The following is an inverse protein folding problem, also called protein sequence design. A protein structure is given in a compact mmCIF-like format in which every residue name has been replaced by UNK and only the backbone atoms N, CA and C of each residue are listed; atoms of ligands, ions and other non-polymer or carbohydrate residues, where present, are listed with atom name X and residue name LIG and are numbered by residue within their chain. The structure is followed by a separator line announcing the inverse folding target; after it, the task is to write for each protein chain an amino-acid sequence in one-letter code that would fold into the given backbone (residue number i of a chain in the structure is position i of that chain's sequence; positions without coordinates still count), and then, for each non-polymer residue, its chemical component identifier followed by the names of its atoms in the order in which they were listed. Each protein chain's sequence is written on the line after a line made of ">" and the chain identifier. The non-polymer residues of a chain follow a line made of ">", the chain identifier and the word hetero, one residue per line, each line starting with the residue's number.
data_IF_635611990237
#
_entry.id   IF_635611990237
#
_cell.length_a   1.000
_cell.length_b   1.000
_cell.length_c   1.000
_cell.angle_alpha   90.00
_cell.angle_beta   90.00
_cell.angle_gamma   90.00
#
_symmetry.space_group_name_H-M   'P 1'
#
loop_
_entity.id
_entity.type
_entity.pdbx_description
1 polymer ?
#
# COMPACT_ATOMS: atom_id res chain seq x y z
N UNK A 1 16.23 -11.07 -38.03
CA UNK A 1 17.11 -11.26 -36.63
C UNK A 1 15.48 -11.53 -36.20
N UNK A 2 15.47 -12.27 -35.08
CA UNK A 2 13.91 -12.86 -34.79
C UNK A 2 14.31 -13.48 -33.54
N UNK A 3 14.37 -12.92 -32.09
CA UNK A 3 14.91 -13.44 -31.22
C UNK A 3 13.41 -13.93 -30.72
N UNK A 4 13.55 -15.75 -30.46
CA UNK A 4 11.63 -16.12 -30.15
C UNK A 4 12.48 -16.46 -28.25
N UNK A 5 11.89 -15.94 -27.36
CA UNK A 5 11.58 -16.24 -26.60
C UNK A 5 10.50 -16.84 -26.02
N UNK A 6 10.40 -17.95 -25.60
CA UNK A 6 9.08 -18.88 -24.71
C UNK A 6 9.43 -18.54 -23.57
N UNK A 7 7.89 -18.00 -23.05
CA UNK A 7 7.96 -18.25 -21.19
C UNK A 7 6.56 -19.41 -20.94
N UNK A 8 6.92 -19.78 -20.09
CA UNK A 8 5.65 -20.74 -19.26
C UNK A 8 4.29 -20.17 -18.37
N UNK A 9 3.49 -20.41 -18.86
CA UNK A 9 2.42 -19.56 -18.21
C UNK A 9 2.41 -19.66 -16.77
N UNK A 10 2.97 -19.83 -15.61
CA UNK A 10 2.21 -19.90 -14.48
C UNK A 10 4.12 -18.85 -13.53
N UNK A 11 3.66 -17.99 -13.62
CA UNK A 11 4.87 -17.21 -12.81
C UNK A 11 3.82 -15.21 -12.28
N UNK A 12 4.40 -15.49 -11.09
CA UNK A 12 3.82 -14.13 -10.28
C UNK A 12 4.63 -12.70 -10.30
N UNK A 13 3.79 -11.73 -10.10
CA UNK A 13 4.25 -10.87 -10.53
C UNK A 13 6.06 -9.92 -10.08
N UNK A 14 6.89 -10.55 -9.69
CA UNK A 14 8.25 -10.61 -8.97
C UNK A 14 8.69 -11.29 -10.30
N UNK A 15 8.08 -11.98 -11.03
CA UNK A 15 9.19 -12.67 -12.43
C UNK A 15 9.15 -11.65 -13.43
N UNK A 16 7.89 -10.66 -13.51
CA UNK A 16 7.99 -9.81 -14.39
C UNK A 16 9.40 -9.18 -14.30
N UNK A 17 9.68 -8.47 -13.13
CA UNK A 17 10.26 -7.82 -13.20
C UNK A 17 11.81 -7.93 -13.49
N UNK A 18 12.02 -9.25 -12.60
CA UNK A 18 13.53 -10.08 -13.23
C UNK A 18 13.44 -10.22 -14.85
N UNK A 19 12.52 -10.52 -15.22
CA UNK A 19 12.94 -11.12 -16.81
C UNK A 19 12.76 -9.52 -17.61
N UNK A 20 12.64 -8.88 -16.96
CA UNK A 20 13.04 -6.73 -17.77
C UNK A 20 13.91 -6.73 -17.80
N UNK A 21 14.82 -7.39 -16.39
CA UNK A 21 16.79 -6.92 -16.00
C UNK A 21 17.10 -7.73 -17.09
N UNK A 22 16.78 -9.23 -17.45
CA UNK A 22 17.26 -10.35 -18.50
C UNK A 22 17.22 -9.74 -19.47
N UNK A 23 16.01 -9.09 -20.24
CA UNK A 23 16.01 -8.71 -21.05
C UNK A 23 17.13 -7.14 -21.76
N UNK A 24 17.12 -6.47 -20.58
CA UNK A 24 18.14 -5.08 -20.69
C UNK A 24 19.65 -5.66 -20.75
N UNK A 25 19.41 -6.88 -20.31
CA UNK A 25 21.22 -7.78 -19.81
C UNK A 25 21.33 -8.27 -21.02
N UNK A 26 20.49 -8.88 -21.88
CA UNK A 26 20.43 -9.29 -22.82
C UNK A 26 21.06 -8.15 -24.42
N UNK A 27 20.53 -6.73 -24.45
CA UNK A 27 21.02 -6.14 -25.24
C UNK A 27 22.68 -5.42 -24.83
N UNK A 28 22.57 -5.66 -23.42
CA UNK A 28 23.94 -4.89 -23.37
C UNK A 28 24.81 -6.07 -23.55
N UNK A 29 24.72 -7.38 -23.57
CA UNK A 29 25.67 -8.44 -23.86
C UNK A 29 25.89 -8.56 -25.70
N UNK A 30 24.65 -8.20 -26.26
CA UNK A 30 24.64 -7.90 -28.36
C UNK A 30 25.35 -6.56 -28.22
N UNK A 31 25.78 -5.74 -27.47
CA UNK A 31 26.97 -4.64 -27.82
C UNK A 31 28.33 -4.94 -27.85
N UNK A 32 28.88 -5.61 -26.31
CA UNK A 32 29.73 -6.47 -25.99
C UNK A 32 30.27 -7.65 -27.08
N UNK A 33 29.56 -8.28 -27.63
CA UNK A 33 29.79 -9.22 -28.46
C UNK A 33 29.63 -8.52 -30.33
N UNK A 34 30.02 -7.62 -30.86
CA UNK A 34 30.48 -6.72 -31.53
C UNK A 34 31.72 -7.62 -32.10
N UNK A 35 31.41 -8.93 -33.04
CA UNK A 35 32.55 -9.36 -34.00
C UNK A 35 32.32 -9.22 -35.22
N UNK A 36 32.99 -8.37 -36.25
CA UNK A 36 32.73 -8.18 -37.59
C UNK A 36 32.87 -9.76 -38.63
N UNK A 37 31.59 -9.57 -39.49
CA UNK A 37 31.27 -10.72 -40.23
C UNK A 37 30.80 -12.38 -40.18
N UNK A 38 29.91 -12.60 -40.58
CA UNK A 38 29.27 -13.74 -40.81
C UNK A 38 28.90 -14.94 -40.76
N UNK A 39 28.42 -15.02 -38.90
CA UNK A 39 27.80 -16.43 -38.68
C UNK A 39 26.39 -16.39 -37.80
N UNK A 40 25.83 -16.60 -39.05
CA UNK A 40 23.99 -16.26 -38.35
C UNK A 40 23.80 -17.84 -37.52
N UNK A 41 24.04 -17.27 -35.78
CA UNK A 41 23.72 -17.93 -34.88
C UNK A 41 22.45 -17.85 -34.01
N UNK A 42 21.13 -18.66 -34.05
CA UNK A 42 19.99 -18.31 -33.33
C UNK A 42 20.17 -18.82 -32.14
N UNK A 43 20.14 -18.37 -30.81
CA UNK A 43 20.45 -18.19 -29.23
C UNK A 43 18.72 -18.71 -28.33
N UNK A 44 19.05 -19.70 -27.85
CA UNK A 44 17.93 -19.78 -26.94
C UNK A 44 18.01 -19.84 -25.28
N UNK A 45 17.76 -18.83 -24.49
CA UNK A 45 18.03 -18.57 -22.99
C UNK A 45 16.71 -19.24 -22.54
N UNK A 46 16.92 -20.75 -21.83
CA UNK A 46 16.28 -21.33 -20.42
C UNK A 46 16.48 -20.91 -19.22
N UNK A 47 15.60 -20.42 -18.76
CA UNK A 47 15.93 -20.57 -17.25
C UNK A 47 14.73 -21.09 -16.34
N UNK A 48 15.22 -21.69 -15.84
CA UNK A 48 14.38 -22.71 -14.88
C UNK A 48 14.67 -22.08 -13.07
N UNK A 49 13.94 -22.52 -12.22
CA UNK A 49 14.23 -22.23 -11.01
C UNK A 49 14.08 -23.97 -10.42
N UNK A 50 15.83 -23.87 -9.64
CA UNK A 50 15.24 -25.59 -8.94
C UNK A 50 15.23 -25.12 -7.62
N UNK A 51 14.43 -26.24 -7.25
CA UNK A 51 13.70 -25.88 -5.74
C UNK A 51 14.85 -26.78 -4.75
N UNK A 52 15.60 -25.79 -4.20
CA UNK A 52 16.46 -26.23 -3.06
C UNK A 52 17.71 -25.56 -2.90
N UNK A 53 18.09 -24.66 -4.09
CA UNK A 53 19.27 -23.61 -4.63
C UNK A 53 18.85 -22.05 -5.11
N UNK A 54 19.18 -21.01 -3.90
CA UNK A 54 19.12 -19.60 -4.00
C UNK A 54 20.17 -19.22 -5.05
N UNK A 55 20.10 -19.96 -6.54
CA UNK A 55 20.79 -19.96 -7.53
C UNK A 55 19.66 -19.98 -9.13
N UNK A 56 19.92 -18.93 -9.93
CA UNK A 56 19.18 -19.12 -11.41
C UNK A 56 20.29 -19.75 -12.33
N UNK A 57 19.91 -20.51 -12.80
CA UNK A 57 20.71 -21.47 -13.66
C UNK A 57 20.49 -21.13 -15.25
N UNK A 58 21.21 -20.19 -16.11
CA UNK A 58 20.73 -19.91 -17.50
C UNK A 58 21.48 -20.89 -18.06
N UNK A 59 20.85 -21.25 -19.01
CA UNK A 59 21.10 -22.41 -20.15
C UNK A 59 21.17 -21.83 -21.47
N UNK A 60 22.53 -21.78 -22.17
CA UNK A 60 22.48 -21.39 -23.47
C UNK A 60 22.69 -22.54 -24.60
N UNK A 61 21.91 -22.56 -25.67
CA UNK A 61 21.90 -23.75 -26.92
C UNK A 61 21.74 -23.11 -27.71
N UNK A 62 22.21 -23.36 -29.02
CA UNK A 62 21.94 -23.13 -30.26
C UNK A 62 21.09 -23.77 -30.72
N UNK A 63 19.94 -22.86 -31.65
CA UNK A 63 19.00 -23.25 -31.90
C UNK A 63 19.24 -24.14 -33.69
N UNK A 64 19.69 -25.51 -34.01
CA UNK A 64 19.55 -25.74 -35.15
C UNK A 64 18.61 -24.60 -36.23
N UNK A 65 18.94 -24.13 -37.44
CA UNK A 65 18.61 -24.48 -38.57
C UNK A 65 17.90 -24.72 -39.34
N UNK A 66 16.70 -24.87 -39.45
CA UNK A 66 15.98 -25.98 -40.34
C UNK A 66 16.51 -25.78 -41.94
N UNK A 67 17.39 -27.00 -42.14
CA UNK A 67 18.04 -27.12 -43.43
C UNK A 67 19.45 -28.00 -43.83
N UNK A 68 20.53 -27.49 -42.78
CA UNK A 68 21.61 -28.46 -42.30
C UNK A 68 21.58 -29.54 -42.66
N UNK A 69 22.21 -30.42 -43.28
CA UNK A 69 22.01 -31.97 -43.80
C UNK A 69 23.13 -32.72 -43.37
N UNK A 70 23.61 -31.90 -42.20
CA UNK A 70 25.29 -32.88 -41.46
C UNK A 70 25.37 -32.56 -40.06
N UNK A 71 25.48 -33.67 -39.03
CA UNK A 71 25.42 -33.45 -37.79
C UNK A 71 27.14 -33.08 -37.71
N UNK A 72 27.08 -31.79 -36.57
CA UNK A 72 28.73 -31.31 -36.12
C UNK A 72 28.08 -31.57 -34.26
N UNK A 73 29.10 -32.47 -34.03
CA UNK A 73 29.60 -33.05 -32.93
C UNK A 73 29.18 -31.96 -31.33
N UNK A 74 28.27 -32.02 -30.96
CA UNK A 74 28.15 -31.01 -29.42
C UNK A 74 29.42 -30.72 -28.65
N UNK A 75 29.95 -29.69 -28.11
CA UNK A 75 30.91 -29.21 -27.14
C UNK A 75 30.35 -28.58 -25.91
N UNK A 76 29.82 -29.22 -24.89
CA UNK A 76 29.12 -28.72 -24.20
C UNK A 76 30.25 -27.70 -22.86
N UNK A 77 30.23 -26.01 -22.98
CA UNK A 77 30.69 -25.60 -22.48
C UNK A 77 29.76 -25.31 -21.02
N UNK A 78 30.15 -25.81 -20.11
CA UNK A 78 29.64 -25.07 -18.61
C UNK A 78 30.52 -24.01 -17.85
N UNK A 79 29.88 -23.09 -18.23
CA UNK A 79 30.80 -21.49 -17.50
C UNK A 79 29.68 -21.66 -16.11
N UNK A 80 30.80 -22.24 -15.23
CA UNK A 80 30.33 -21.75 -13.55
C UNK A 80 31.34 -20.40 -13.04
N UNK A 81 30.49 -19.64 -12.82
CA UNK A 81 31.12 -18.40 -12.38
C UNK A 81 31.36 -18.39 -10.76
N UNK A 82 32.70 -18.81 -10.93
CA UNK A 82 33.21 -18.75 -9.36
C UNK A 82 34.05 -17.17 -8.77
N UNK A 83 33.79 -16.64 -8.13
CA UNK A 83 34.42 -15.02 -7.99
C UNK A 83 35.47 -15.49 -6.97
N UNK A 84 37.02 -15.11 -7.57
CA UNK A 84 38.24 -15.76 -6.49
C UNK A 84 38.77 -14.37 -6.96
N UNK A 85 38.57 -13.34 -5.83
CA UNK A 85 39.68 -12.13 -5.24
C UNK A 85 40.80 -13.32 -5.43
N UNK A 86 41.60 -12.91 -6.06
CA UNK A 86 43.21 -12.24 -6.23
C UNK A 86 44.24 -12.34 -7.63
N UNK A 87 45.01 -11.28 -7.63
CA UNK A 87 45.53 -10.72 -8.53
C UNK A 87 45.51 -9.89 -9.53
N UNK A 88 45.79 -8.64 -9.26
CA UNK A 88 45.99 -7.18 -9.98
C UNK A 88 46.95 -7.91 -11.44
N UNK A 89 46.59 -7.90 -12.63
CA UNK A 89 47.87 -7.57 -13.48
C UNK A 89 47.29 -6.30 -14.69
N UNK A 90 48.31 -5.50 -14.25
CA UNK A 90 48.69 -4.35 -15.03
C UNK A 90 48.41 -4.69 -16.81
N UNK A 91 47.69 -3.92 -17.64
CA UNK A 91 48.34 -3.57 -19.00
C UNK A 91 47.03 -2.71 -19.70
N UNK A 92 47.94 -1.34 -19.95
CA UNK A 92 47.52 -0.57 -21.14
C UNK A 92 46.27 0.69 -20.97
N UNK A 93 47.05 2.14 -20.09
CA UNK A 93 46.13 3.20 -20.16
C UNK A 93 45.64 4.13 -21.09
N UNK A 94 44.94 3.34 -22.06
CA UNK A 94 44.30 4.73 -23.28
C UNK A 94 42.88 3.98 -23.47
N UNK A 95 42.07 3.29 -22.55
CA UNK A 95 41.01 3.09 -23.38
C UNK A 95 40.05 2.72 -21.86
N UNK A 96 40.25 3.10 -20.84
CA UNK A 96 39.74 3.53 -19.79
C UNK A 96 38.61 4.68 -19.77
N UNK A 97 38.72 5.47 -20.87
CA UNK A 97 38.25 6.74 -20.55
C UNK A 97 36.65 6.79 -21.20
N UNK A 98 36.49 5.75 -21.94
CA UNK A 98 34.62 5.90 -22.40
C UNK A 98 33.73 4.88 -22.12
N UNK A 99 33.65 4.41 -20.81
CA UNK A 99 33.15 3.62 -19.87
C UNK A 99 32.26 4.62 -18.93
N UNK A 100 32.43 5.53 -18.59
CA UNK A 100 32.09 6.56 -17.08
C UNK A 100 30.78 7.38 -17.96
N UNK A 101 30.73 7.16 -19.06
CA UNK A 101 29.54 8.47 -19.53
C UNK A 101 27.79 7.68 -19.87
N UNK A 102 27.95 6.29 -19.50
CA UNK A 102 26.29 5.75 -19.39
C UNK A 102 25.55 5.21 -18.25
N UNK A 103 25.64 6.24 -17.40
CA UNK A 103 25.42 6.25 -16.49
C UNK A 103 24.34 7.32 -15.89
N UNK A 104 24.51 8.36 -16.81
CA UNK A 104 23.45 9.55 -16.43
C UNK A 104 22.33 9.17 -16.59
N UNK A 105 21.87 8.44 -17.79
CA UNK A 105 20.53 8.79 -18.56
C UNK A 105 19.41 7.49 -17.46
N UNK A 106 19.67 6.99 -16.50
CA UNK A 106 18.99 6.02 -15.80
C UNK A 106 18.58 6.98 -14.68
N UNK A 107 18.28 8.10 -14.82
CA UNK A 107 17.90 8.76 -13.46
C UNK A 107 16.38 9.18 -14.09
N UNK A 108 15.64 9.03 -15.09
CA UNK A 108 14.35 8.73 -15.56
C UNK A 108 13.59 7.44 -15.31
N UNK A 109 13.91 7.01 -14.62
CA UNK A 109 13.15 5.62 -14.12
C UNK A 109 13.62 4.95 -12.60
N UNK A 110 13.81 6.08 -11.89
CA UNK A 110 13.93 6.00 -10.23
C UNK A 110 14.59 4.44 -9.73
N UNK A 111 15.40 4.57 -10.53
CA UNK A 111 16.36 2.94 -9.76
C UNK A 111 17.73 4.04 -9.23
N UNK A 112 17.96 4.03 -7.67
CA UNK A 112 18.80 4.13 -7.28
C UNK A 112 19.77 2.64 -6.97
N UNK A 113 20.85 2.78 -8.14
CA UNK A 113 22.05 1.49 -7.91
C UNK A 113 22.79 2.40 -7.11
N UNK A 114 23.55 1.71 -5.94
CA UNK A 114 24.28 1.99 -4.80
C UNK A 114 25.08 0.76 -5.28
N UNK A 115 26.79 0.90 -5.39
CA UNK A 115 27.95 0.29 -5.04
C UNK A 115 28.57 1.04 -4.69
N UNK A 116 28.32 0.16 -2.95
CA UNK A 116 29.23 0.41 -1.62
C UNK A 116 28.78 -0.40 -0.52
N UNK A 117 29.64 -1.24 0.03
CA UNK A 117 29.48 -2.05 1.33
C UNK A 117 29.12 -0.87 2.46
N UNK A 118 28.23 -0.24 2.69
CA UNK A 118 27.14 0.13 3.65
C UNK A 118 25.35 0.83 3.30
N UNK A 119 24.78 -0.41 3.59
CA UNK A 119 23.41 0.16 3.63
C UNK A 119 22.51 0.50 2.57
N UNK A 120 22.34 0.05 1.52
CA UNK A 120 21.36 0.31 0.56
C UNK A 120 20.02 0.83 1.11
N UNK A 121 19.22 1.51 1.81
CA UNK A 121 18.19 2.26 1.82
C UNK A 121 17.17 2.17 0.44
N UNK A 122 16.61 1.13 0.34
CA UNK A 122 16.11 1.04 -1.06
C UNK A 122 14.71 1.97 -0.63
N UNK A 123 14.66 3.12 -1.70
CA UNK A 123 13.89 3.65 -1.94
C UNK A 123 12.15 3.05 -2.14
N UNK A 124 11.32 2.76 -0.73
CA UNK A 124 10.02 2.45 -0.48
C UNK A 124 9.04 3.32 -1.49
N UNK A 125 9.03 2.92 -2.64
CA UNK A 125 7.58 3.40 -3.58
C UNK A 125 6.69 2.84 -2.68
N UNK A 126 6.12 4.25 -2.27
CA UNK A 126 4.49 4.31 -1.87
C UNK A 126 3.62 3.62 -2.95
N UNK A 127 2.95 2.92 -2.47
CA UNK A 127 1.98 1.96 -3.61
C UNK A 127 0.98 3.16 -4.13
N UNK A 128 0.38 2.76 -5.13
CA UNK A 128 -0.92 3.62 -6.01
C UNK A 128 -1.78 2.64 -5.13
N UNK A 129 -2.69 3.91 -4.38
CA UNK A 129 -4.21 3.43 -3.63
C UNK A 129 -5.02 4.68 -4.27
N UNK A 130 -6.49 3.86 -3.75
CA UNK A 130 -7.69 4.52 -4.50
C UNK A 130 -8.32 5.00 -3.59
N UNK A 131 -9.26 6.08 -3.28
CA UNK A 131 -9.65 6.26 -2.13
C UNK A 131 -10.83 7.62 -2.60
N UNK A 132 -12.43 6.89 -1.96
CA UNK A 132 -13.27 7.99 -2.46
C UNK A 132 -14.34 7.86 -1.05
N UNK A 133 -15.36 8.57 -0.98
CA UNK A 133 -16.04 8.70 -0.03
C UNK A 133 -17.61 9.97 -0.47
N UNK A 134 -18.00 10.00 0.58
CA UNK A 134 -19.32 10.73 0.43
C UNK A 134 -19.34 12.06 1.57
N UNK A 135 -19.07 13.31 1.68
CA UNK A 135 -18.88 14.41 2.19
C UNK A 135 -20.10 14.96 2.91
N UNK A 136 -21.00 14.79 3.81
CA UNK A 136 -22.20 15.32 4.32
C UNK A 136 -22.22 15.23 5.94
N UNK A 137 -22.98 16.40 6.24
CA UNK A 137 -23.75 16.95 7.60
C UNK A 137 -25.50 16.56 7.44
N UNK A 138 -25.59 15.86 6.94
CA UNK A 138 -27.15 15.77 6.61
C UNK A 138 -27.69 16.72 5.14
N UNK A 139 -26.62 17.61 4.85
CA UNK A 139 -26.02 18.09 3.55
C UNK A 139 -25.27 17.97 2.96
N UNK A 140 -25.11 18.05 1.72
CA UNK A 140 -24.38 17.50 0.38
C UNK A 140 -22.83 18.46 1.01
N UNK A 141 -21.50 18.35 1.31
CA UNK A 141 -20.38 19.49 1.49
C UNK A 141 -20.28 19.73 0.38
N UNK A 142 -20.80 20.30 -1.35
CA UNK A 142 -20.18 20.63 -2.12
C UNK A 142 -19.27 21.14 -2.37
N UNK A 143 -18.28 21.06 -3.00
CA UNK A 143 -16.97 21.42 -3.19
C UNK A 143 -16.09 22.04 -2.08
N UNK A 144 -16.18 20.81 -1.21
CA UNK A 144 -15.38 21.01 -0.52
C UNK A 144 -14.23 20.62 -0.72
N UNK A 145 -12.98 21.46 0.04
CA UNK A 145 -11.58 20.79 0.33
C UNK A 145 -11.18 19.12 0.79
N UNK A 146 -11.02 18.48 0.12
CA UNK A 146 -10.93 16.95 0.76
C UNK A 146 -9.27 17.24 1.00
N UNK A 147 -8.55 16.98 1.83
CA UNK A 147 -6.98 16.56 1.98
C UNK A 147 -6.82 15.20 2.68
N UNK A 148 -5.86 14.45 2.13
CA UNK A 148 -5.63 13.24 2.78
C UNK A 148 -3.95 13.06 3.41
N UNK A 149 -3.79 12.97 4.74
CA UNK A 149 -2.73 13.30 5.45
C UNK A 149 -2.15 11.49 5.26
N UNK A 150 -1.57 10.79 5.10
CA UNK A 150 -1.37 9.36 5.25
C UNK A 150 -0.02 9.37 6.04
N UNK A 151 0.10 7.96 6.45
CA UNK A 151 1.67 7.46 6.93
C UNK A 151 2.95 7.69 6.45
N UNK A 152 2.42 7.66 4.91
CA UNK A 152 3.28 8.29 3.83
C UNK A 152 2.71 8.65 2.87
N UNK A 153 3.07 9.73 2.34
CA UNK A 153 2.45 10.61 1.25
C UNK A 153 1.00 11.57 1.69
N UNK A 154 0.30 12.34 0.85
CA UNK A 154 -0.41 13.35 0.97
C UNK A 154 -1.33 13.37 -0.24
N UNK A 155 -2.61 14.00 -0.45
CA UNK A 155 -2.81 14.18 -1.54
C UNK A 155 -4.21 15.15 -1.02
N UNK A 156 -4.33 15.56 -2.36
CA UNK A 156 -6.36 16.29 -1.97
C UNK A 156 -6.67 16.85 -3.27
N UNK A 157 -8.12 16.82 -3.16
CA UNK A 157 -9.45 16.77 -4.57
C UNK A 157 -10.27 17.61 -3.69
N UNK A 158 -11.69 17.63 -4.53
CA UNK A 158 -12.59 18.77 -4.36
C UNK A 158 -13.96 17.47 -4.17
N UNK A 159 -15.15 17.83 -3.23
CA UNK A 159 -16.13 17.26 -3.53
C UNK A 159 -16.83 17.70 -4.77
N UNK A 160 -17.63 16.90 -5.31
CA UNK A 160 -18.65 17.42 -6.54
C UNK A 160 -20.19 18.06 -5.99
N UNK A 161 -20.90 18.30 -6.48
CA UNK A 161 -22.14 19.12 -5.97
C UNK A 161 -22.84 18.06 -5.46
N UNK A 162 -22.71 16.50 -5.29
CA UNK A 162 -23.17 15.71 -4.18
C UNK A 162 -22.66 14.91 -2.88
N UNK A 163 -21.55 15.76 -2.55
CA UNK A 163 -20.66 15.66 -1.71
C UNK A 163 -19.74 14.59 -2.38
N UNK A 164 -19.61 13.99 -2.89
CA UNK A 164 -18.54 12.88 -3.40
C UNK A 164 -17.16 13.17 -3.93
N UNK A 165 -16.40 12.38 -3.24
CA UNK A 165 -14.88 12.84 -3.66
C UNK A 165 -14.06 11.40 -4.20
N UNK A 166 -13.17 11.84 -4.89
CA UNK A 166 -12.39 10.63 -5.35
C UNK A 166 -11.10 10.66 -5.70
N UNK A 167 -9.84 9.66 -5.19
CA UNK A 167 -8.54 10.36 -5.62
C UNK A 167 -7.96 9.02 -5.16
N UNK A 168 -6.94 9.10 -6.48
CA UNK A 168 -5.96 8.20 -6.95
C UNK A 168 -4.74 8.70 -6.71
N UNK A 169 -3.33 8.19 -6.30
CA UNK A 169 -2.09 8.75 -5.49
C UNK A 169 -1.44 8.00 -4.50
N UNK A 170 0.00 7.65 -4.59
CA UNK A 170 1.12 7.19 -4.36
C UNK A 170 0.82 7.54 -2.58
N UNK A 171 0.72 6.25 -1.84
CA UNK A 171 0.41 6.95 -0.63
C UNK A 171 0.54 5.38 0.47
N UNK A 172 0.69 5.88 1.61
CA UNK A 172 0.92 3.89 2.50
C UNK A 172 0.08 4.64 3.90
N UNK A 173 -0.95 3.55 3.56
CA UNK A 173 -2.17 4.25 4.81
C UNK A 173 -1.57 3.73 6.13
N UNK A 174 -2.57 4.32 7.18
CA UNK A 174 -3.48 4.69 7.17
C UNK A 174 -3.58 5.96 6.55
N UNK A 175 -4.76 6.97 6.47
CA UNK A 175 -4.65 8.10 6.06
C UNK A 175 -5.65 9.01 6.64
N UNK A 176 -5.33 10.13 7.60
CA UNK A 176 -6.58 11.01 7.69
C UNK A 176 -7.03 11.79 6.77
N UNK A 177 -8.85 11.77 6.84
CA UNK A 177 -9.23 12.22 5.59
C UNK A 177 -9.67 13.47 6.31
N UNK A 178 -9.19 14.58 5.77
CA UNK A 178 -10.07 16.22 6.09
C UNK A 178 -10.81 16.96 5.07
N UNK A 179 -11.98 17.14 5.52
CA UNK A 179 -12.76 17.75 4.26
C UNK A 179 -12.93 19.12 5.08
N UNK A 180 -13.16 19.92 4.62
CA UNK A 180 -13.35 21.91 4.56
C UNK A 180 -13.94 21.94 3.81
N UNK A 181 -15.14 22.97 4.69
CA UNK A 181 -16.48 23.47 3.23
C UNK A 181 -16.90 24.65 5.03
N UNK A 182 -16.91 26.30 4.12
CA UNK A 182 -17.50 27.11 4.76
C UNK A 182 -17.02 27.80 6.38
N UNK A 183 -16.41 26.68 6.71
CA UNK A 183 -15.24 27.24 7.89
C UNK A 183 -15.18 25.91 8.87
N UNK A 184 -16.60 25.18 8.56
CA UNK A 184 -16.22 24.05 9.23
C UNK A 184 -15.06 23.16 8.38
N UNK A 185 -14.42 22.36 9.66
CA UNK A 185 -13.74 21.24 8.94
C UNK A 185 -14.45 19.58 9.96
N UNK A 186 -14.78 18.36 8.96
CA UNK A 186 -14.83 16.72 9.17
C UNK A 186 -13.47 16.14 9.13
N UNK A 187 -13.10 15.18 10.04
CA UNK A 187 -11.83 14.36 9.52
C UNK A 187 -12.76 12.97 9.55
N UNK A 188 -11.83 12.13 9.24
CA UNK A 188 -12.17 10.94 9.12
C UNK A 188 -11.13 10.11 8.80
N UNK A 189 -11.16 8.34 9.34
CA UNK A 189 -9.57 7.37 8.53
C UNK A 189 -9.91 6.57 7.39
N UNK A 190 -9.17 5.94 6.66
CA UNK A 190 -8.74 5.52 5.78
C UNK A 190 -8.09 4.70 6.22
N UNK A 191 -8.16 3.34 7.06
CA UNK A 191 -7.12 2.35 6.80
C UNK A 191 -6.70 0.99 5.58
N UNK A 192 -7.68 1.49 5.15
CA UNK A 192 -7.41 0.61 3.57
C UNK A 192 -8.01 1.84 2.09
N UNK A 193 -7.63 0.99 1.06
CA UNK A 193 -8.35 2.08 -0.08
C UNK A 193 -9.38 1.53 -0.44
N UNK A 194 -10.47 2.06 -0.68
CA UNK A 194 -12.19 1.97 -0.90
C UNK A 194 -12.58 2.82 -0.37
N UNK A 195 -13.83 3.11 0.27
CA UNK A 195 -14.77 4.10 0.45
C UNK A 195 -14.38 4.20 1.91
N UNK A 196 -14.66 5.31 2.23
CA UNK A 196 -14.72 6.09 3.29
C UNK A 196 -15.04 7.51 3.45
N UNK A 197 -16.11 7.78 3.99
CA UNK A 197 -17.05 8.80 4.40
C UNK A 197 -16.39 9.87 5.32
N UNK A 198 -16.92 11.23 4.95
CA UNK A 198 -16.61 12.10 6.44
C UNK A 198 -17.82 12.85 6.72
N UNK A 199 -18.46 12.94 7.76
CA UNK A 199 -19.50 12.98 8.36
C UNK A 199 -19.62 13.07 9.69
N UNK A 200 -20.58 14.22 10.61
CA UNK A 200 -20.69 14.09 11.59
C UNK A 200 -20.12 12.90 12.62
N UNK A 201 -20.46 11.86 11.92
CA UNK A 201 -20.44 10.17 12.94
C UNK A 201 -18.72 10.15 12.55
N UNK A 202 -17.92 10.30 11.39
CA UNK A 202 -16.80 9.47 11.83
C UNK A 202 -16.23 10.96 12.47
N UNK A 203 -16.19 12.09 12.54
CA UNK A 203 -15.91 12.65 13.66
C UNK A 203 -15.49 12.42 15.08
N UNK A 204 -16.77 11.93 15.37
CA UNK A 204 -17.29 11.11 17.06
C UNK A 204 -16.60 10.18 17.28
N UNK A 205 -16.08 9.07 16.09
CA UNK A 205 -15.38 8.30 16.11
C UNK A 205 -14.12 8.65 15.92
N UNK A 206 -13.34 9.55 15.50
CA UNK A 206 -12.12 9.70 16.05
C UNK A 206 -11.50 10.41 17.04
N UNK A 207 -13.30 11.40 18.05
CA UNK A 207 -12.75 11.64 19.21
C UNK A 207 -12.96 10.39 20.37
N UNK A 208 -13.68 9.57 19.76
CA UNK A 208 -14.05 8.33 20.65
C UNK A 208 -12.11 7.69 20.63
N UNK A 209 -11.36 7.23 19.20
CA UNK A 209 -10.34 6.85 19.12
C UNK A 209 -9.57 7.72 19.77
N UNK A 210 -9.36 9.06 19.66
CA UNK A 210 -8.31 10.01 19.93
C UNK A 210 -8.18 9.66 22.03
N UNK A 211 -9.61 9.58 22.32
CA UNK A 211 -9.90 9.91 23.90
C UNK A 211 -9.52 8.26 24.26
N UNK A 212 -9.41 7.42 23.23
CA UNK A 212 -8.66 6.07 23.53
C UNK A 212 -7.40 5.77 23.86
N UNK A 213 -7.01 6.53 22.92
CA UNK A 213 -5.02 6.82 23.19
C UNK A 213 -4.31 8.06 23.85
N UNK A 214 -5.54 8.54 24.70
CA UNK A 214 -5.23 9.33 25.93
C UNK A 214 -4.92 10.88 25.60
N UNK A 215 -5.20 11.13 24.41
CA UNK A 215 -5.27 12.19 23.36
C UNK A 215 -6.82 12.60 23.08
N UNK A 216 -6.61 14.03 22.02
CA UNK A 216 -7.83 14.83 21.79
C UNK A 216 -7.80 14.51 20.34
N UNK A 217 -8.82 15.02 19.63
CA UNK A 217 -8.92 14.80 17.98
C UNK A 217 -7.47 15.60 17.26
N UNK A 218 -7.59 16.89 17.77
CA UNK A 218 -6.88 17.47 17.07
C UNK A 218 -5.67 17.46 17.49
N UNK A 219 -4.78 16.98 18.48
CA UNK A 219 -3.45 16.33 18.53
C UNK A 219 -2.81 14.99 18.07
N UNK A 220 -4.29 14.16 17.89
CA UNK A 220 -4.20 13.08 17.24
C UNK A 220 -3.66 12.95 15.64
N UNK A 221 -4.86 13.99 15.01
CA UNK A 221 -4.70 14.68 13.77
C UNK A 221 -2.86 15.16 13.51
N UNK A 222 -2.80 16.92 13.85
CA UNK A 222 -1.56 16.91 14.19
C UNK A 222 -0.30 15.89 14.11
N UNK A 223 -0.56 15.08 15.32
CA UNK A 223 0.63 14.00 15.85
C UNK A 223 0.37 12.54 14.55
N UNK A 224 -0.14 12.65 14.41
CA UNK A 224 -0.15 11.17 13.52
C UNK A 224 0.73 11.10 12.46
N UNK A 225 1.42 11.99 11.75
CA UNK A 225 2.32 11.82 10.41
C UNK A 225 3.90 11.58 11.48
N UNK A 226 3.78 11.56 12.81
CA UNK A 226 5.08 11.53 13.97
C UNK A 226 5.04 10.61 14.53
N UNK A 227 3.83 10.03 14.76
CA UNK A 227 3.56 9.42 15.81
C UNK A 227 3.06 7.94 15.18
N UNK A 228 4.18 6.69 16.03
CA UNK A 228 3.80 5.17 15.21
C UNK A 228 2.65 4.77 15.97
N UNK A 229 2.64 5.26 17.66
CA UNK A 229 1.18 4.58 17.74
C UNK A 229 -0.16 4.92 17.04
N UNK A 230 0.16 6.28 16.88
CA UNK A 230 -1.21 6.75 16.04
C UNK A 230 -1.58 5.84 14.48
N UNK A 231 -0.45 5.81 14.22
CA UNK A 231 -0.18 5.07 12.99
C UNK A 231 -0.72 3.54 13.14
N UNK A 232 0.01 2.89 13.91
CA UNK A 232 -0.41 1.78 14.14
C UNK A 232 -1.85 1.24 14.57
N UNK A 233 -2.45 2.59 15.34
CA UNK A 233 -3.97 1.92 15.73
C UNK A 233 -4.67 2.28 14.10
N UNK A 234 -4.68 3.29 14.00
CA UNK A 234 -5.44 3.94 12.53
C UNK A 234 -5.28 2.93 11.66
N UNK A 235 -4.17 2.03 11.53
CA UNK A 235 -3.98 0.73 10.80
C UNK A 235 -4.74 -0.29 11.01
N UNK A 236 -4.96 -0.38 12.39
CA UNK A 236 -5.07 -1.85 13.09
C UNK A 236 -6.96 -1.89 12.36
N UNK A 237 -7.36 -1.87 11.80
CA UNK A 237 -8.90 -2.31 11.01
C UNK A 237 -9.74 -2.79 12.06
N UNK A 238 -9.26 -3.74 12.70
CA UNK A 238 -9.86 -4.29 14.21
C UNK A 238 -10.85 -3.31 15.21
N UNK A 239 -9.24 -2.38 15.14
CA UNK A 239 -9.66 -0.97 16.22
C UNK A 239 -10.27 -0.13 16.08
N UNK A 240 -10.31 0.51 14.31
CA UNK A 240 -11.45 1.27 14.23
C UNK A 240 -12.82 1.09 13.86
N UNK A 241 -12.68 -0.41 13.53
CA UNK A 241 -14.56 -1.11 13.02
C UNK A 241 -15.05 -1.28 14.73
N UNK A 242 -13.85 -1.83 15.99
CA UNK A 242 -14.54 -1.48 17.23
C UNK A 242 -14.77 -0.40 17.51
N UNK A 243 -13.97 0.87 17.22
CA UNK A 243 -14.48 2.42 17.81
C UNK A 243 -15.45 2.51 17.36
N UNK A 244 -16.01 2.35 15.60
CA UNK A 244 -17.33 2.23 15.35
C UNK A 244 -18.32 1.58 15.67
N UNK A 245 -18.22 0.38 16.21
CA UNK A 245 -19.60 -0.13 16.38
C UNK A 245 -19.35 0.67 18.22
N UNK A 246 -19.04 0.90 19.21
CA UNK A 246 -18.83 1.38 20.66
C UNK A 246 -19.67 3.11 19.73
N UNK A 247 -19.45 3.96 18.81
CA UNK A 247 -19.94 4.92 18.40
C UNK A 247 -21.33 4.92 18.40
N UNK A 248 -22.00 4.15 17.54
CA UNK A 248 -23.12 3.56 17.52
C UNK A 248 -23.57 3.20 18.62
N UNK A 249 -23.07 2.29 19.56
CA UNK A 249 -24.07 1.95 20.46
C UNK A 249 -24.54 3.30 21.68
N UNK A 250 -23.16 4.17 21.81
CA UNK A 250 -23.20 5.30 22.76
C UNK A 250 -24.17 6.44 21.76
N UNK A 251 -24.32 6.77 20.70
CA UNK A 251 -25.35 7.44 20.38
C UNK A 251 -26.82 7.12 20.37
N UNK A 252 -27.16 5.63 20.02
CA UNK A 252 -28.33 4.85 20.28
C UNK A 252 -28.96 4.87 21.83
N UNK A 253 -27.83 4.58 22.62
CA UNK A 253 -28.08 4.55 24.27
C UNK A 253 -28.57 5.85 24.21
N UNK A 254 -27.55 7.05 23.91
CA UNK A 254 -28.00 8.46 24.69
C UNK A 254 -28.91 9.21 23.71
N UNK A 255 -29.33 8.98 22.98
CA UNK A 255 -29.73 9.79 22.34
C UNK A 255 -31.79 8.83 21.98
N UNK A 256 -31.57 7.76 22.47
CA UNK A 256 -32.92 6.79 22.09
C UNK A 256 -33.21 6.62 20.77
N UNK A 257 -32.19 6.71 20.12
CA UNK A 257 -32.57 5.89 18.45
C UNK A 257 -31.83 5.09 18.04
N UNK A 258 -32.07 4.35 16.65
CA UNK A 258 -31.91 3.24 16.39
C UNK A 258 -31.13 3.47 14.41
N UNK A 259 -29.76 3.60 14.74
CA UNK A 259 -29.21 3.76 13.40
C UNK A 259 -29.52 2.87 12.36
N UNK A 260 -29.92 2.90 11.30
CA UNK A 260 -30.16 1.86 10.16
C UNK A 260 -28.97 1.37 9.72
N UNK A 261 -27.55 2.02 9.55
CA UNK A 261 -26.06 2.25 9.24
C UNK A 261 -25.42 1.93 9.78
N UNK A 262 -25.50 1.20 10.68
CA UNK A 262 -24.26 1.11 11.57
C UNK A 262 -22.56 1.35 11.04
N UNK A 263 -22.49 0.69 9.73
CA UNK A 263 -21.35 0.62 8.77
C UNK A 263 -20.90 2.04 8.41
N UNK A 264 -21.45 3.83 9.44
CA UNK A 264 -21.03 4.34 8.09
C UNK A 264 -19.70 5.01 7.94
N UNK A 265 -19.17 4.29 8.27
CA UNK A 265 -17.53 5.23 7.76
C UNK A 265 -17.65 4.45 6.32
N UNK A 266 -17.38 3.25 5.91
CA UNK A 266 -17.59 2.57 4.39
C UNK A 266 -18.25 2.25 3.83
N UNK A 267 -20.00 2.55 4.40
CA UNK A 267 -21.01 1.97 3.35
C UNK A 267 -21.14 3.26 2.33
N UNK A 268 -21.34 3.34 1.21
CA UNK A 268 -21.30 4.34 0.18
C UNK A 268 -22.52 4.70 0.18
N UNK A 269 -22.77 5.64 0.38
CA UNK A 269 -23.85 6.90 0.36
C UNK A 269 -24.12 8.06 -0.47
N UNK A 270 -25.37 8.03 -0.46
CA UNK A 270 -25.76 9.55 -1.59
C UNK A 270 -26.54 10.63 -0.39
N UNK A 271 -26.27 11.92 -0.99
CA UNK A 271 -27.28 12.84 0.28
C UNK A 271 -28.68 12.74 -0.23
N UNK A 272 -29.61 12.24 0.59
CA UNK A 272 -30.85 12.43 0.65
C UNK A 272 -31.80 10.64 0.02
N UNK A 273 -30.58 9.84 0.48
CA UNK A 273 -30.79 8.60 0.21
C UNK A 273 -31.65 7.61 1.73
N UNK A 274 -32.11 7.03 2.21
CA UNK A 274 -32.26 5.81 3.00
C UNK A 274 -30.87 5.28 3.46
N UNK A 275 -30.65 5.27 4.62
CA UNK A 275 -29.18 4.62 5.42
C UNK A 275 -28.13 5.59 6.24
N UNK A 276 -27.19 5.83 5.89
CA UNK A 276 -26.38 6.72 6.68
C UNK A 276 -26.82 8.67 6.41
N UNK A 277 -27.76 8.88 5.68
CA UNK A 277 -27.84 10.35 5.46
C UNK A 277 -29.29 10.12 6.36
N UNK A 278 -30.08 9.10 6.50
CA UNK A 278 -31.42 9.02 7.18
C UNK A 278 -30.55 8.97 8.72
N UNK A 279 -29.85 8.14 8.84
CA UNK A 279 -28.99 8.47 10.26
C UNK A 279 -28.77 9.98 10.92
N UNK A 280 -28.14 10.71 9.93
CA UNK A 280 -27.09 11.37 10.43
C UNK A 280 -28.30 12.98 10.44
N UNK A 281 -29.89 12.60 9.62
CA UNK A 281 -31.07 13.77 9.84
C UNK A 281 -31.57 13.02 11.08
N UNK A 282 -31.73 11.58 11.90
CA UNK A 282 -31.75 11.94 12.76
C UNK A 282 -31.36 12.06 14.23
N UNK A 283 -30.35 12.32 13.89
CA UNK A 283 -28.91 12.69 14.84
C UNK A 283 -28.85 13.78 15.11
N UNK A 284 -29.15 15.08 14.14
CA UNK A 284 -29.75 15.89 14.21
C UNK A 284 -30.59 16.79 14.77
N UNK A 285 -32.10 15.74 14.65
CA UNK A 285 -32.89 16.19 15.06
C UNK A 285 -33.08 15.39 16.49
N UNK A 286 -32.43 14.48 17.29
CA UNK A 286 -31.74 14.03 18.23
C UNK A 286 -31.09 14.76 19.35
N UNK A 287 -30.59 16.43 18.57
CA UNK A 287 -29.55 16.88 19.25
C UNK A 287 -28.08 16.54 19.12
N UNK A 288 -27.73 15.47 18.54
CA UNK A 288 -26.38 14.84 18.50
C UNK A 288 -25.15 15.73 17.58
N UNK A 289 -26.00 16.41 16.34
CA UNK A 289 -25.31 17.42 15.65
C UNK A 289 -25.93 18.62 15.75
N UNK A 290 -25.10 19.80 15.74
CA UNK A 290 -25.44 21.10 15.99
C UNK A 290 -26.18 21.26 14.63
N UNK A 291 -26.41 22.96 14.68
CA UNK A 291 -27.23 23.81 13.33
C UNK A 291 -26.31 24.08 11.92
N UNK A 292 -24.67 23.94 12.72
CA UNK A 292 -23.41 24.06 11.19
C UNK A 292 -23.54 22.72 10.68
N UNK A 293 -23.87 21.66 11.48
CA UNK A 293 -23.99 20.63 11.08
C UNK A 293 -22.33 19.45 11.68
N UNK A 294 -22.18 20.38 12.95
CA UNK A 294 -21.06 19.75 13.63
C UNK A 294 -21.69 18.62 14.69
N UNK A 295 -20.43 17.80 15.49
CA UNK A 295 -21.05 16.99 16.46
C UNK A 295 -21.52 18.03 18.04
N UNK A 296 -22.43 17.67 18.15
CA UNK A 296 -23.04 18.99 19.77
C UNK A 296 -21.78 18.55 20.93
N UNK A 297 -21.69 19.35 21.17
CA UNK A 297 -20.37 19.33 22.63
C UNK A 297 -20.74 18.36 23.72
N UNK A 298 -22.18 17.70 23.92
CA UNK A 298 -22.48 16.73 24.26
C UNK A 298 -22.14 15.20 23.84
N UNK A 299 -22.64 15.31 22.77
CA UNK A 299 -22.20 14.13 21.74
C UNK A 299 -20.34 13.86 21.94
N UNK A 300 -19.71 15.14 21.60
CA UNK A 300 -18.19 15.00 22.11
C UNK A 300 -18.05 14.55 23.13
N UNK A 301 -18.52 15.53 24.11
CA UNK A 301 -18.04 15.11 25.66
C UNK A 301 -18.15 13.43 25.89
N UNK A 302 -19.39 12.74 25.44
CA UNK A 302 -19.87 11.07 25.95
C UNK A 302 -18.91 10.29 25.20
N UNK A 303 -18.60 10.44 23.94
CA UNK A 303 -17.62 9.92 23.34
C UNK A 303 -16.07 10.18 23.41
N UNK A 304 -15.75 10.97 24.00
CA UNK A 304 -14.67 11.32 25.13
C UNK A 304 -14.45 10.74 25.99
N UNK A 305 -15.51 10.23 26.91
CA UNK A 305 -15.74 9.74 27.99
C UNK A 305 -15.54 8.17 28.04
N UNK A 306 -16.72 7.64 26.96
CA UNK A 306 -16.81 6.71 26.58
C UNK A 306 -15.08 6.00 25.79
N UNK A 307 -14.59 6.55 25.45
CA UNK A 307 -13.07 5.93 24.86
C UNK A 307 -12.06 6.19 25.86
N UNK A 308 -12.19 6.62 27.34
CA UNK A 308 -11.16 6.94 28.12
C UNK A 308 -11.64 5.87 28.89
N UNK A 309 -12.50 5.22 28.99
CA UNK A 309 -13.44 3.83 29.82
C UNK A 309 -12.51 3.06 28.86
N UNK A 310 -12.56 2.57 27.42
CA UNK A 310 -11.59 1.60 26.67
C UNK A 310 -10.39 1.89 26.36
N UNK A 311 -9.29 2.20 27.20
CA UNK A 311 -8.30 2.29 26.49
C UNK A 311 -6.99 1.37 25.36
N UNK A 312 -6.69 1.93 24.69
CA UNK A 312 -6.10 1.16 23.65
C UNK A 312 -4.47 1.42 24.18
N UNK A 313 -4.19 -0.19 24.72
CA UNK A 313 -2.53 -0.38 25.03
C UNK A 313 -1.91 -0.38 23.90
N UNK A 314 -0.65 -0.76 23.93
CA UNK A 314 -0.02 -0.40 22.82
C UNK A 314 0.52 -2.00 22.37
N UNK A 315 -0.41 -2.94 22.57
CA UNK A 315 -0.18 -4.64 22.78
C UNK A 315 -1.57 -5.47 21.96
N UNK A 316 -2.10 -4.84 21.23
CA UNK A 316 -3.10 -5.54 20.37
C UNK A 316 -2.30 -6.16 19.44
N UNK A 317 -1.49 -7.15 19.79
CA UNK A 317 -1.46 -8.07 18.75
C UNK A 317 -2.52 -9.11 17.89
N UNK A 318 -2.54 -8.88 16.61
CA UNK A 318 -3.71 -10.26 15.99
C UNK A 318 -3.67 -11.24 16.72
N UNK A 319 -4.57 -11.84 17.52
CA UNK A 319 -4.49 -12.75 17.81
C UNK A 319 -4.85 -13.55 16.50
N UNK A 320 -3.63 -14.36 16.33
CA UNK A 320 -3.91 -15.68 15.05
C UNK A 320 -4.51 -16.78 16.27
N UNK A 321 -5.30 -17.37 16.37
CA UNK A 321 -5.66 -18.23 16.97
C UNK A 321 -5.13 -19.46 16.40
N UNK A 322 -4.44 -20.32 16.39
CA UNK A 322 -4.29 -21.51 15.68
C UNK A 322 -4.64 -22.21 17.23
N UNK A 323 -5.76 -23.00 16.89
CA UNK A 323 -5.89 -24.07 17.88
C UNK A 323 -4.80 -25.12 18.24
N UNK A 324 -4.25 -25.55 19.17
CA UNK A 324 -3.59 -26.12 19.81
C UNK A 324 -4.23 -27.28 20.57
N UNK A 325 -4.74 -28.43 20.18
CA UNK A 325 -5.38 -29.27 20.90
C UNK A 325 -4.32 -30.09 22.16
N UNK A 326 -4.51 -29.93 23.23
CA UNK A 326 -3.72 -30.36 24.04
C UNK A 326 -4.68 -31.40 24.85
N UNK A 327 -3.89 -32.45 24.69
CA UNK A 327 -4.60 -34.21 25.49
C UNK A 327 -3.87 -33.78 26.84
N UNK A 328 -5.30 -33.88 27.56
CA UNK A 328 -4.94 -34.44 28.83
C UNK A 328 -5.31 -35.62 29.17
N UNK A 329 -3.95 -35.98 29.54
CA UNK A 329 -3.90 -37.83 30.59
C UNK A 329 -4.75 -36.93 31.23
N UNK A 330 -5.66 -38.11 31.84
CA UNK A 330 -6.61 -38.52 32.94
C UNK A 330 -6.35 -40.07 33.57
N UNK A 331 -5.50 -40.52 34.20
CA UNK A 331 -5.96 -41.82 35.17
C UNK A 331 -6.75 -41.61 36.42
N UNK A 332 -7.67 -41.54 36.84
CA UNK A 332 -7.86 -42.68 38.50
C UNK A 332 -8.83 -43.21 38.64
N UNK A 333 -9.49 -44.31 39.08
CA UNK A 333 -10.37 -45.59 39.74
C UNK A 333 -10.39 -46.15 38.48
#
# INVERSE_FOLDING_TARGET
>A
MGLAIRFSPYADDNFNLAVRCIATCVELLQCLIYTPKESVLAWVISAANSPGTSGLKLQVAPVPLRGASRPIPFYQRQATLTMSTDNACFLRPALAALCVTSLVTLAACGGSVCVGLDGCGGASVAPNIAISGTAATGTALASAAVSFSCAQGSGSTLSDGGGHYSITFNATLPCIVTVTSGGTALHSVAFAGGTFNTTPETELMLVYLASQLGTNETSLITGFPNNSQFQQVLANQADVLAAQSATVTNLQQRYALTLTAPAFLTTPFFVGQAGVDSDLGALAAAGAIDANGMPDPAAVSLLSAAGLAHPLTATSTPSSSTGGAGSTTGGMM
#
